data_IF_228855866326
#
_entry.id   IF_228855866326
#
_cell.length_a   1.000
_cell.length_b   1.000
_cell.length_c   1.000
_cell.angle_alpha   90.00
_cell.angle_beta   90.00
_cell.angle_gamma   90.00
#
_symmetry.space_group_name_H-M   'P 1'
#
loop_
_entity.id
_entity.type
_entity.pdbx_description
1 polymer ?
#
# COMPACT_ATOMS: atom_id res chain seq x y z
N UNK A 1 0.84 21.90 -2.31
CA UNK A 1 1.27 22.84 -1.10
C UNK A 1 1.68 22.36 0.10
N UNK A 2 2.76 23.27 0.71
CA UNK A 2 3.40 22.41 2.35
C UNK A 2 2.28 22.76 3.13
N UNK A 3 1.84 22.04 3.68
CA UNK A 3 0.88 22.16 4.91
C UNK A 3 1.84 22.75 6.04
N UNK A 4 0.97 23.18 6.90
CA UNK A 4 1.62 23.56 8.57
C UNK A 4 2.04 22.75 9.43
N UNK A 5 2.99 22.75 9.89
CA UNK A 5 2.72 21.14 10.78
C UNK A 5 3.22 22.14 12.21
N UNK A 6 2.05 22.12 12.95
CA UNK A 6 2.41 22.46 14.48
C UNK A 6 2.88 21.19 15.22
N UNK A 7 4.36 20.90 16.34
CA UNK A 7 4.46 20.09 16.85
C UNK A 7 3.07 19.71 18.42
N UNK A 8 2.29 20.65 18.25
CA UNK A 8 0.88 20.44 19.02
C UNK A 8 0.07 19.29 18.20
N UNK A 9 0.11 19.43 17.09
CA UNK A 9 -0.91 18.46 16.46
C UNK A 9 -0.99 16.74 16.75
N UNK A 10 -2.00 16.07 16.75
CA UNK A 10 -2.15 15.10 17.27
C UNK A 10 -2.99 14.36 15.71
N UNK A 11 -1.45 13.50 15.83
CA UNK A 11 -1.69 12.78 14.27
C UNK A 11 -2.04 11.26 14.66
N UNK A 12 -2.69 10.54 13.30
CA UNK A 12 -3.02 9.01 13.24
C UNK A 12 -2.13 9.03 12.01
N UNK A 13 -1.24 7.81 12.33
CA UNK A 13 -0.71 7.15 10.95
C UNK A 13 -1.19 5.76 10.60
N UNK A 14 -1.93 5.42 9.42
CA UNK A 14 -2.69 4.00 9.42
C UNK A 14 -1.49 3.79 7.43
N UNK A 15 -1.23 2.31 7.67
CA UNK A 15 -0.44 2.34 7.06
C UNK A 15 -0.44 0.59 6.13
N UNK A 16 -0.76 0.93 4.86
CA UNK A 16 -1.25 0.27 4.16
C UNK A 16 -0.22 -1.05 4.21
N UNK A 17 0.56 -1.65 4.32
CA UNK A 17 1.59 -2.14 4.43
C UNK A 17 2.16 -3.43 3.10
N UNK A 18 1.02 -3.52 2.24
CA UNK A 18 0.81 -4.16 1.00
C UNK A 18 1.17 -3.55 -0.12
N UNK A 19 0.62 -2.29 -0.08
CA UNK A 19 0.30 -1.39 -1.18
C UNK A 19 2.23 -0.93 -1.43
N UNK A 20 2.85 -0.48 -0.12
CA UNK A 20 3.97 -0.25 0.43
C UNK A 20 5.18 -0.80 -0.48
N UNK A 21 4.80 -2.44 -0.02
CA UNK A 21 5.62 -3.66 -0.16
C UNK A 21 5.32 -3.44 -1.09
N UNK A 22 4.44 -3.76 -2.12
CA UNK A 22 4.20 -4.03 -3.47
C UNK A 22 4.94 -2.76 -4.49
N UNK A 23 4.73 -1.70 -3.73
CA UNK A 23 5.65 -0.47 -4.47
C UNK A 23 6.99 -0.65 -4.39
N UNK A 24 7.59 -0.86 -3.45
CA UNK A 24 8.93 -0.96 -3.09
C UNK A 24 9.46 -1.66 -3.85
N UNK A 25 9.16 -3.07 -3.82
CA UNK A 25 9.31 -4.10 -4.73
C UNK A 25 9.51 -4.33 -6.19
N UNK A 26 8.62 -3.48 -7.09
CA UNK A 26 8.26 -3.61 -7.99
C UNK A 26 9.46 -2.08 -8.57
N UNK A 27 9.27 -1.09 -8.10
CA UNK A 27 9.73 -0.05 -8.82
C UNK A 27 11.50 -0.09 -7.99
N UNK A 28 11.74 -0.73 -7.01
CA UNK A 28 13.29 -1.03 -6.47
C UNK A 28 14.26 -2.14 -6.21
N UNK A 29 12.89 -3.05 -6.30
CA UNK A 29 14.02 -4.48 -5.57
C UNK A 29 14.37 -4.55 -4.17
N UNK A 30 13.61 -3.83 -3.67
CA UNK A 30 13.56 -3.21 -1.91
C UNK A 30 12.36 -3.84 -1.24
N UNK A 31 13.09 -3.87 0.57
CA UNK A 31 11.72 -3.99 0.95
C UNK A 31 11.58 -2.17 1.68
N UNK A 32 10.69 -2.01 2.23
CA UNK A 32 10.21 -0.80 2.95
C UNK A 32 10.98 -0.40 4.12
N UNK A 33 11.42 0.77 4.50
CA UNK A 33 12.27 1.47 6.02
C UNK A 33 10.64 1.45 6.52
N UNK A 34 10.13 0.71 7.48
CA UNK A 34 8.76 1.47 7.88
C UNK A 34 9.22 2.36 9.53
N UNK A 35 10.30 2.59 9.33
CA UNK A 35 10.80 3.43 10.47
C UNK A 35 11.18 4.81 10.10
N UNK A 36 11.45 5.26 9.00
CA UNK A 36 11.71 6.35 8.48
C UNK A 36 10.37 6.31 7.72
N UNK A 37 9.17 5.46 7.41
CA UNK A 37 8.03 5.85 6.73
C UNK A 37 7.18 6.94 8.40
N UNK A 38 7.36 5.97 9.19
CA UNK A 38 6.89 6.53 10.44
C UNK A 38 7.09 8.00 10.49
N UNK A 39 8.79 7.83 11.04
CA UNK A 39 9.07 9.29 11.24
C UNK A 39 9.04 10.24 10.40
N UNK A 40 9.35 10.42 9.09
CA UNK A 40 8.36 11.44 8.03
C UNK A 40 7.03 11.58 8.09
N UNK A 41 6.34 11.00 8.61
CA UNK A 41 4.73 10.70 8.76
C UNK A 41 4.68 11.90 10.04
N UNK A 42 5.45 11.33 11.30
CA UNK A 42 4.79 12.21 12.42
C UNK A 42 5.53 13.32 11.96
N UNK A 43 6.92 13.68 11.53
CA UNK A 43 7.29 14.79 11.24
C UNK A 43 7.25 15.74 12.76
N UNK A 44 7.48 14.90 13.80
CA UNK A 44 8.04 15.89 15.26
C UNK A 44 6.64 16.31 15.72
N UNK A 45 5.27 15.80 15.56
CA UNK A 45 4.35 16.18 15.86
C UNK A 45 3.80 15.06 16.80
N UNK A 46 2.62 15.01 17.68
CA UNK A 46 2.31 14.55 18.47
C UNK A 46 1.52 12.78 17.85
N UNK A 47 2.32 11.80 17.89
CA UNK A 47 1.37 10.73 17.35
C UNK A 47 0.79 9.89 18.83
N UNK A 48 -0.65 10.02 18.47
CA UNK A 48 -1.71 9.25 18.52
C UNK A 48 -1.56 7.84 18.82
N UNK A 49 -1.64 7.54 17.11
CA UNK A 49 -1.35 5.86 17.10
C UNK A 49 -0.54 6.01 15.80
N UNK A 50 -0.31 4.90 15.58
CA UNK A 50 0.20 4.13 14.52
C UNK A 50 -0.20 2.59 14.14
N UNK A 51 -0.45 2.55 12.73
CA UNK A 51 -1.31 1.21 12.83
C UNK A 51 -1.03 0.65 11.11
N UNK A 52 -0.38 -0.53 11.59
CA UNK A 52 -0.17 -1.08 10.07
C UNK A 52 -1.37 -2.17 10.17
N UNK A 53 -1.28 -2.68 8.95
CA UNK A 53 -2.35 -3.45 8.32
C UNK A 53 -1.84 -4.13 7.52
N UNK A 54 -2.14 -5.54 8.00
CA UNK A 54 -0.86 -6.76 7.45
C UNK A 54 -2.25 -8.05 7.16
N UNK A 55 -2.01 -8.46 5.81
CA UNK A 55 -2.33 -9.37 5.67
C UNK A 55 -1.31 -11.04 5.81
N UNK A 56 -1.80 -11.86 7.01
CA UNK A 56 -1.33 -13.08 7.03
C UNK A 56 -1.44 -14.12 5.87
N UNK A 57 0.03 -14.55 5.74
CA UNK A 57 -0.03 -15.31 5.20
C UNK A 57 0.66 -16.73 6.08
N UNK A 58 0.00 -17.92 4.98
CA UNK A 58 0.34 -19.29 5.78
C UNK A 58 1.82 -19.59 6.41
N UNK A 59 2.75 -18.77 5.90
CA UNK A 59 4.23 -19.06 6.01
C UNK A 59 4.87 -18.74 7.37
N UNK A 60 3.84 -18.14 8.52
CA UNK A 60 4.30 -18.01 9.65
C UNK A 60 6.01 -16.78 9.81
N UNK A 61 6.52 -16.99 8.92
CA UNK A 61 7.63 -15.92 8.55
C UNK A 61 7.52 -14.51 9.00
N UNK A 62 6.29 -14.04 8.90
CA UNK A 62 5.86 -12.62 9.49
C UNK A 62 5.91 -11.92 11.04
N UNK A 63 6.40 -13.35 11.79
CA UNK A 63 6.20 -12.85 13.13
C UNK A 63 7.52 -11.82 13.53
N UNK A 64 8.55 -11.82 12.90
CA UNK A 64 9.73 -11.51 13.37
C UNK A 64 9.84 -9.58 12.42
N UNK A 65 8.52 -9.98 11.66
CA UNK A 65 8.15 -8.51 10.90
C UNK A 65 7.68 -7.43 11.93
N UNK A 66 6.47 -8.82 12.51
CA UNK A 66 5.59 -7.86 13.34
C UNK A 66 6.56 -6.94 14.61
N UNK A 67 7.32 -8.25 15.31
CA UNK A 67 8.45 -7.48 16.35
C UNK A 67 9.01 -6.36 15.75
N UNK A 68 9.53 -6.28 14.79
CA UNK A 68 10.03 -5.16 13.91
C UNK A 68 9.40 -4.01 14.05
N UNK A 69 7.49 -4.00 13.50
CA UNK A 69 6.88 -2.84 13.88
C UNK A 69 6.60 -2.32 15.24
N UNK A 70 6.38 -3.59 16.33
CA UNK A 70 5.98 -3.25 17.11
C UNK A 70 7.54 -2.25 18.20
N UNK A 71 8.35 -2.26 17.79
CA UNK A 71 9.78 -2.06 18.58
C UNK A 71 9.81 -0.89 17.87
N UNK A 72 9.29 -0.27 16.81
CA UNK A 72 9.50 1.62 16.70
C UNK A 72 8.19 1.94 16.62
N UNK A 73 7.19 1.58 17.26
CA UNK A 73 5.79 1.74 18.19
C UNK A 73 4.45 2.02 17.07
N UNK A 74 4.75 0.51 16.24
CA UNK A 74 3.81 0.57 14.88
C UNK A 74 2.83 -0.91 15.34
N UNK A 75 1.48 -0.27 15.81
CA UNK A 75 0.46 -1.31 16.37
C UNK A 75 0.23 -2.22 14.60
N UNK A 76 0.30 -3.43 15.37
CA UNK A 76 -0.33 -4.42 13.69
C UNK A 76 -1.71 -4.78 13.80
N UNK A 77 -2.87 -4.93 13.08
CA UNK A 77 -3.80 -5.32 12.79
C UNK A 77 -3.67 -6.23 11.25
N UNK A 78 -4.09 -7.61 11.95
CA UNK A 78 -3.51 -9.06 10.96
C UNK A 78 -5.24 -9.10 10.72
N UNK A 79 -5.15 -9.61 9.66
CA UNK A 79 -6.31 -10.51 8.78
C UNK A 79 -5.98 -11.71 7.86
N UNK A 80 -6.36 -12.90 8.58
CA UNK A 80 -5.92 -14.02 7.49
C UNK A 80 -6.28 -13.87 5.32
N UNK A 81 -5.50 -14.51 4.90
CA UNK A 81 -5.91 -14.59 3.48
C UNK A 81 -7.20 -15.15 3.44
N UNK A 82 -8.46 -14.82 3.05
CA UNK A 82 -9.31 -15.45 2.34
C UNK A 82 -9.30 -16.84 0.86
N UNK A 83 -8.89 -17.73 1.04
CA UNK A 83 -9.01 -18.56 -0.40
C UNK A 83 -10.62 -18.99 -0.45
N UNK A 84 -10.82 -18.66 -1.70
CA UNK A 84 -12.57 -18.43 -2.45
C UNK A 84 -12.13 -20.39 -2.95
N UNK A 85 -13.34 -21.07 -3.13
CA UNK A 85 -13.44 -21.80 -4.05
C UNK A 85 -13.42 -21.60 -5.82
N UNK A 86 -12.23 -22.06 -6.11
CA UNK A 86 -11.76 -21.90 -7.41
C UNK A 86 -10.06 -21.26 -6.90
N UNK A 87 -9.64 -20.93 -5.79
CA UNK A 87 -8.28 -21.02 -6.03
C UNK A 87 -8.21 -18.75 -5.54
N UNK A 88 -9.21 -18.26 -6.19
CA UNK A 88 -9.33 -17.06 -6.08
C UNK A 88 -8.91 -16.67 -4.92
N UNK A 89 -7.23 -16.04 -4.46
CA UNK A 89 -7.12 -15.22 -2.58
C UNK A 89 -7.61 -13.54 -2.87
N UNK A 90 -8.24 -13.78 -1.67
CA UNK A 90 -8.29 -11.83 -1.23
C UNK A 90 -8.38 -11.67 0.21
N UNK A 91 -7.50 -10.81 0.06
CA UNK A 91 -7.44 -10.11 1.71
C UNK A 91 -7.17 -8.56 1.35
N UNK A 92 -7.58 -7.76 1.32
CA UNK A 92 -7.59 -6.56 1.61
C UNK A 92 -7.91 -5.57 3.12
N UNK A 93 -6.86 -4.94 3.22
CA UNK A 93 -7.22 -3.93 4.42
C UNK A 93 -8.54 -2.41 3.92
N UNK A 94 -8.48 -2.00 2.53
CA UNK A 94 -8.65 -0.96 2.69
C UNK A 94 -10.38 -0.22 3.22
N UNK A 95 -11.13 -1.29 3.10
CA UNK A 95 -12.41 -0.77 4.34
C UNK A 95 -12.07 -0.31 5.83
N UNK A 96 -11.55 -1.97 6.20
CA UNK A 96 -10.80 -1.89 7.62
C UNK A 96 -10.74 -0.64 7.96
N UNK A 97 -9.20 -0.16 7.09
CA UNK A 97 -8.14 1.52 7.82
C UNK A 97 -8.80 2.34 7.29
N UNK A 98 -9.90 2.31 5.95
CA UNK A 98 -10.39 3.47 6.19
C UNK A 98 -11.65 4.06 7.02
N UNK A 99 -12.49 2.21 7.66
CA UNK A 99 -13.58 2.94 8.84
C UNK A 99 -12.35 3.64 10.21
N UNK A 100 -11.54 3.02 10.04
CA UNK A 100 -10.24 3.29 11.54
C UNK A 100 -10.20 4.22 11.68
N UNK A 101 -9.76 5.16 10.16
CA UNK A 101 -9.39 6.58 10.19
C UNK A 101 -10.45 7.13 10.51
N UNK A 102 -11.77 6.90 9.80
CA UNK A 102 -13.12 8.14 10.25
C UNK A 102 -13.16 7.56 11.31
N UNK A 103 -13.20 6.38 12.11
CA UNK A 103 -13.50 6.53 13.71
C UNK A 103 -12.55 6.83 14.50
N UNK A 104 -11.23 7.57 13.86
CA UNK A 104 -10.21 7.87 15.17
C UNK A 104 -10.59 9.61 14.67
N UNK A 105 -10.80 9.72 13.88
CA UNK A 105 -10.69 11.55 13.38
C UNK A 105 -10.75 12.16 14.43
N UNK A 106 -12.08 12.26 15.34
CA UNK A 106 -12.74 13.30 16.27
C UNK A 106 -11.59 13.50 17.29
N UNK A 107 -10.35 12.47 16.97
CA UNK A 107 -9.16 12.94 18.47
C UNK A 107 -7.99 13.05 18.01
N UNK A 108 -7.80 13.57 16.15
CA UNK A 108 -6.90 13.87 15.74
C UNK A 108 -6.96 15.66 15.21
N UNK A 109 -5.93 16.18 14.87
CA UNK A 109 -5.75 16.95 14.24
C UNK A 109 -4.96 16.67 12.71
N UNK A 110 -4.37 15.76 12.60
CA UNK A 110 -4.16 15.33 11.26
C UNK A 110 -4.29 13.82 11.06
N UNK A 111 -4.35 13.51 9.95
CA UNK A 111 -4.35 11.90 9.41
C UNK A 111 -3.42 11.39 8.08
N UNK A 112 -2.88 10.45 8.39
CA UNK A 112 -2.01 10.45 7.42
C UNK A 112 -1.90 8.89 6.82
N UNK A 113 -1.69 8.84 5.55
CA UNK A 113 -2.22 7.70 4.81
C UNK A 113 -1.09 6.92 4.37
N UNK A 114 -0.39 6.20 4.56
CA UNK A 114 0.66 5.22 3.97
C UNK A 114 0.13 4.32 3.13
N UNK A 115 -0.21 5.05 2.02
CA UNK A 115 -0.98 4.21 0.81
C UNK A 115 -0.53 4.87 -0.57
N UNK A 116 -0.66 4.65 -1.35
CA UNK A 116 -0.77 5.16 -2.79
C UNK A 116 -1.98 4.85 -3.61
N UNK A 117 -3.09 3.99 -3.14
CA UNK A 117 -4.10 3.44 -3.11
C UNK A 117 -5.06 4.81 -3.60
N UNK A 118 -5.94 4.35 -4.73
CA UNK A 118 -6.54 5.72 -5.13
C UNK A 118 -8.54 5.29 -4.70
N UNK A 119 -8.57 3.83 -4.16
CA UNK A 119 -9.50 3.79 -3.46
C UNK A 119 -10.06 4.51 -2.17
N UNK A 120 -9.08 5.00 -1.82
CA UNK A 120 -8.85 5.95 -0.21
C UNK A 120 -9.43 7.35 -0.38
N UNK A 121 -9.74 7.94 -1.79
CA UNK A 121 -10.25 9.07 -1.94
C UNK A 121 -11.34 9.66 -1.54
N UNK A 122 -12.05 8.54 -1.54
CA UNK A 122 -13.65 8.64 -0.45
C UNK A 122 -13.63 9.33 1.03
N UNK A 123 -12.76 8.61 1.25
CA UNK A 123 -12.34 8.33 2.59
C UNK A 123 -11.67 9.69 3.15
N UNK A 124 -10.74 9.94 2.25
CA UNK A 124 -9.87 11.54 2.29
C UNK A 124 -10.55 12.98 2.35
N UNK A 125 -11.94 12.63 1.28
CA UNK A 125 -13.01 13.50 0.97
C UNK A 125 -13.78 13.31 2.18
N UNK A 126 -13.90 12.69 2.86
CA UNK A 126 -14.82 12.58 4.57
C UNK A 126 -13.98 12.98 5.54
N UNK A 127 -13.21 12.75 5.71
CA UNK A 127 -11.89 13.12 6.68
C UNK A 127 -11.76 14.71 6.91
N UNK A 128 -11.61 15.19 5.51
CA UNK A 128 -11.37 16.76 5.66
C UNK A 128 -12.59 17.01 5.99
N UNK A 129 -13.87 16.83 5.14
CA UNK A 129 -15.34 17.61 5.63
C UNK A 129 -16.12 17.28 6.51
N UNK A 130 -15.75 16.20 6.86
CA UNK A 130 -16.96 15.86 7.99
C UNK A 130 -15.81 16.21 9.02
N UNK A 131 -14.67 15.27 9.16
CA UNK A 131 -13.93 14.98 9.98
C UNK A 131 -13.06 15.92 10.66
N UNK A 132 -12.78 17.12 9.86
CA UNK A 132 -11.75 18.89 9.89
C UNK A 132 -10.63 18.49 9.95
N UNK A 133 -10.31 17.30 9.64
CA UNK A 133 -8.51 16.91 9.82
C UNK A 133 -7.98 17.13 8.62
N UNK A 134 -6.60 17.80 8.71
CA UNK A 134 -5.83 17.49 7.81
C UNK A 134 -5.55 16.08 7.45
N UNK A 135 -5.21 16.00 5.83
CA UNK A 135 -4.96 14.67 5.49
C UNK A 135 -3.92 14.58 5.00
N UNK A 136 -2.79 13.92 5.34
CA UNK A 136 -1.64 13.34 4.38
C UNK A 136 -1.43 12.45 4.00
N UNK A 137 -0.46 11.83 2.69
CA UNK A 137 -0.45 10.71 2.01
C UNK A 137 0.89 10.67 1.89
N UNK A 138 1.77 9.55 2.69
CA UNK A 138 3.45 9.00 2.51
C UNK A 138 2.99 7.85 1.62
N UNK A 139 4.03 8.06 0.30
CA UNK A 139 3.79 6.85 -0.87
C UNK A 139 4.79 7.07 -2.39
N UNK A 140 4.99 5.93 -2.37
CA UNK A 140 5.65 5.88 -3.88
C UNK A 140 5.11 6.71 -4.89
N UNK A 141 5.37 8.23 -5.18
CA UNK A 141 4.41 8.50 -6.20
C UNK A 141 4.29 8.45 -7.49
N UNK A 142 5.39 7.24 -8.22
CA UNK A 142 5.16 6.64 -9.72
C UNK A 142 3.94 5.51 -9.53
N UNK A 143 3.83 4.83 -8.16
CA UNK A 143 2.57 4.26 -8.10
C UNK A 143 1.38 4.18 -7.24
N UNK A 144 1.17 5.55 -7.26
CA UNK A 144 0.26 6.12 -6.50
C UNK A 144 -0.58 7.18 -7.64
N UNK A 145 -2.00 6.86 -7.15
CA UNK A 145 -3.40 7.09 -8.10
C UNK A 145 -3.13 8.71 -7.97
N UNK A 146 -3.00 9.46 -9.40
CA UNK A 146 -2.94 11.05 -9.44
C UNK A 146 -4.10 12.04 -8.62
N UNK A 147 -5.53 10.87 -8.88
CA UNK A 147 -6.67 11.23 -8.05
C UNK A 147 -6.49 11.90 -6.76
N UNK A 148 -5.72 10.55 -5.88
CA UNK A 148 -5.46 10.70 -4.42
C UNK A 148 -3.90 11.49 -4.23
N UNK A 149 -3.57 12.37 -4.84
CA UNK A 149 -2.63 12.90 -5.06
C UNK A 149 -2.97 14.81 -5.13
N UNK A 150 -4.05 14.58 -5.58
CA UNK A 150 -5.06 15.65 -5.72
C UNK A 150 -5.72 16.36 -4.53
N UNK A 151 -6.12 15.03 -4.03
CA UNK A 151 -7.60 15.81 -2.87
C UNK A 151 -6.87 15.73 -2.01
N UNK A 152 -5.54 14.93 -1.42
CA UNK A 152 -4.93 15.33 -0.23
C UNK A 152 -4.34 17.02 0.23
N UNK A 153 -3.99 16.96 1.68
CA UNK A 153 -3.87 18.50 1.21
C UNK A 153 -1.88 18.17 1.36
N UNK A 154 -1.35 17.20 1.69
CA UNK A 154 0.38 16.75 1.07
C UNK A 154 -0.14 15.31 1.01
N UNK A 155 1.00 15.16 0.44
CA UNK A 155 1.92 14.42 -0.50
C UNK A 155 3.64 13.89 -0.56
N UNK A 156 3.73 13.42 0.39
CA UNK A 156 5.04 12.74 0.57
C UNK A 156 5.30 12.04 -0.24
N UNK A 157 6.19 12.45 -1.19
CA UNK A 157 6.43 11.27 -2.37
C UNK A 157 7.76 10.81 -2.09
N UNK A 158 7.91 9.39 -1.40
CA UNK A 158 8.87 8.52 -1.41
C UNK A 158 10.20 8.32 -2.33
N UNK A 159 9.76 8.41 -3.76
CA UNK A 159 9.86 8.83 -4.51
C UNK A 159 11.49 9.72 -4.46
N UNK A 160 11.20 10.96 -4.25
CA UNK A 160 12.13 11.45 -4.39
C UNK A 160 13.32 11.55 -3.09
N UNK A 161 13.52 10.35 -2.77
CA UNK A 161 14.21 9.79 -1.59
C UNK A 161 14.30 8.48 -1.62
N UNK A 162 14.17 7.36 -2.25
CA UNK A 162 14.27 6.02 -2.14
C UNK A 162 15.03 5.44 -1.54
N UNK A 163 15.95 5.80 -1.32
CA UNK A 163 17.46 5.20 -0.42
C UNK A 163 16.70 5.28 1.20
N UNK A 164 15.98 6.44 1.65
CA UNK A 164 15.75 6.68 2.64
C UNK A 164 14.81 5.73 3.21
N UNK A 165 13.98 5.59 2.17
CA UNK A 165 12.44 4.61 2.35
C UNK A 165 12.72 3.47 2.20
N UNK A 166 13.73 2.50 1.92
CA UNK A 166 13.93 1.05 1.22
C UNK A 166 15.39 0.20 2.29
N UNK A 167 15.42 -0.11 2.29
CA UNK A 167 16.01 -1.32 3.05
C UNK A 167 16.54 -3.06 2.04
N UNK A 168 17.49 -3.39 1.86
CA UNK A 168 18.11 -4.75 1.64
C UNK A 168 17.29 -4.90 0.46
N UNK A 169 18.20 -5.72 -0.69
CA UNK A 169 17.51 -6.00 -1.74
C UNK A 169 16.54 -7.57 -1.57
N UNK A 170 15.31 -7.54 -2.25
CA UNK A 170 14.37 -8.29 -2.45
C UNK A 170 15.03 -9.55 -3.15
N UNK A 171 15.10 -10.57 -3.11
CA UNK A 171 15.71 -12.01 -4.15
C UNK A 171 14.82 -11.88 -4.76
N UNK A 172 15.31 -11.59 -6.34
CA UNK A 172 15.05 -11.94 -7.37
C UNK A 172 14.36 -13.32 -7.25
N UNK A 173 13.00 -13.33 -7.29
CA UNK A 173 12.08 -14.59 -7.61
C UNK A 173 12.79 -15.58 -8.69
N UNK A 174 13.06 -16.46 -8.13
CA UNK A 174 13.34 -18.00 -9.04
C UNK A 174 12.36 -17.77 -10.02
N UNK A 175 12.63 -17.69 -11.25
CA UNK A 175 11.94 -17.84 -12.41
C UNK A 175 11.87 -19.58 -12.66
N UNK A 176 10.78 -20.03 -12.49
CA UNK A 176 10.58 -21.53 -12.95
C UNK A 176 11.32 -21.70 -14.12
N UNK A 177 12.70 -22.10 -14.90
CA UNK A 177 13.20 -22.50 -15.95
C UNK A 177 12.04 -22.99 -16.73
N UNK A 178 11.70 -22.17 -17.87
CA UNK A 178 10.96 -22.90 -18.74
C UNK A 178 11.73 -23.84 -20.01
N UNK A 179 11.39 -24.90 -19.41
CA UNK A 179 12.08 -26.03 -19.98
C UNK A 179 11.83 -25.86 -21.44
N UNK A 180 13.21 -25.52 -22.22
CA UNK A 180 13.01 -25.57 -23.78
C UNK A 180 12.61 -27.59 -24.22
N UNK A 181 11.84 -27.46 -24.92
CA UNK A 181 11.00 -28.49 -25.43
C UNK A 181 11.06 -28.27 -26.94
N UNK A 182 12.09 -28.47 -27.35
CA UNK A 182 12.03 -28.05 -29.28
C UNK A 182 11.69 -29.84 -29.84
N UNK A 183 10.45 -29.12 -30.25
CA UNK A 183 9.87 -30.16 -31.29
C UNK A 183 9.24 -29.50 -32.32
N UNK A 184 9.83 -29.44 -33.39
CA UNK A 184 9.83 -29.00 -34.79
C UNK A 184 8.60 -29.79 -35.59
N UNK A 185 7.46 -29.47 -35.81
CA UNK A 185 6.52 -30.58 -36.54
C UNK A 185 5.94 -29.58 -37.74
N UNK A 186 6.17 -29.88 -39.02
CA UNK A 186 5.68 -29.10 -40.31
C UNK A 186 4.23 -29.47 -40.56
N UNK A 187 3.38 -28.77 -41.30
CA UNK A 187 2.06 -29.20 -41.38
C UNK A 187 1.57 -28.64 -42.12
N UNK A 188 1.07 -27.75 -42.94
CA UNK A 188 0.27 -27.18 -43.98
C UNK A 188 -1.16 -27.43 -43.99
N UNK A 189 -1.86 -26.38 -44.33
CA UNK A 189 -3.28 -26.38 -44.45
C UNK A 189 -4.22 -25.19 -44.42
N UNK A 190 -4.51 -24.76 -45.32
CA UNK A 190 -5.45 -23.77 -45.64
C UNK A 190 -7.16 -23.90 -45.12
N UNK A 191 -7.95 -22.91 -44.28
CA UNK A 191 -9.21 -22.44 -44.91
C UNK A 191 -9.62 -21.36 -44.28
N UNK A 192 -10.35 -20.19 -44.82
CA UNK A 192 -11.11 -19.63 -44.63
C UNK A 192 -12.42 -20.21 -44.32
N UNK A 193 -13.16 -19.40 -43.78
CA UNK A 193 -14.28 -19.71 -43.05
C UNK A 193 -15.23 -18.60 -42.20
N UNK A 194 -16.05 -17.84 -43.39
CA UNK A 194 -17.09 -17.07 -43.68
C UNK A 194 -17.84 -16.16 -42.26
N UNK A 195 -17.67 -15.35 -41.68
CA UNK A 195 -18.68 -14.41 -41.29
C UNK A 195 -20.14 -14.64 -41.72
N UNK A 196 -20.96 -14.86 -40.76
CA UNK A 196 -22.51 -14.76 -40.91
C UNK A 196 -22.81 -13.94 -39.64
N UNK A 197 -23.37 -12.67 -39.81
CA UNK A 197 -24.25 -11.40 -39.41
C UNK A 197 -25.62 -12.42 -39.52
N UNK A 198 -26.66 -12.25 -38.36
CA UNK A 198 -27.87 -12.26 -38.63
C UNK A 198 -28.52 -11.50 -36.72
N UNK A 199 -29.07 -10.55 -37.11
CA UNK A 199 -30.35 -9.89 -37.07
C UNK A 199 -30.66 -9.51 -35.20
#
# INVERSE_FOLDING_TARGET
MSVIKHKAQRVGVFIDTQNLYHSAKNLYRSKVNFNNVLKDAVADRNLVRAIAYVVNTESGEEQGFFEALAKIGIETKTKDLQIFFGGAKKADWDVGMAIDAVKMAPKLDAVILATGDGDFVPAVEHLKTAGGCQVEVIAFGRSSSGRLKEVVDEFIDMDENPKRYTIGAVPAAKTRGAARGATRAKGTGDAWGTVKRLA
#
